data_IF_458730636537
#
_entry.id   IF_458730636537
#
_cell.length_a   1.000
_cell.length_b   1.000
_cell.length_c   1.000
_cell.angle_alpha   90.00
_cell.angle_beta   90.00
_cell.angle_gamma   90.00
#
_symmetry.space_group_name_H-M   'P 1'
#
loop_
_entity.id
_entity.type
_entity.pdbx_description
1 polymer ?
#
# COMPACT_ATOMS: atom_id res chain seq x y z
N UNK A 1 -14.45 7.52 6.76
CA UNK A 1 -13.97 6.88 5.61
C UNK A 1 -12.51 6.09 6.61
N UNK A 2 -12.88 4.74 6.78
CA UNK A 2 -11.97 3.70 7.21
C UNK A 2 -11.11 2.95 6.79
N UNK A 3 -9.90 3.12 6.68
CA UNK A 3 -8.67 2.46 5.27
C UNK A 3 -8.65 0.86 6.19
N UNK A 4 -8.52 -0.05 5.02
CA UNK A 4 -8.08 -1.37 5.53
C UNK A 4 -6.69 -1.53 6.32
N UNK A 5 -6.03 -0.74 6.88
CA UNK A 5 -4.77 -0.59 7.48
C UNK A 5 -5.83 -0.26 9.22
N UNK A 6 -6.47 0.43 9.19
CA UNK A 6 -7.28 0.84 10.38
C UNK A 6 -8.19 -0.30 10.85
N UNK A 7 -8.62 -0.98 10.14
CA UNK A 7 -9.69 -2.51 10.38
C UNK A 7 -8.19 -3.63 10.59
N UNK A 8 -7.12 -3.51 9.85
CA UNK A 8 -6.07 -4.40 10.10
C UNK A 8 -5.50 -4.36 11.97
N UNK A 9 -5.56 -3.15 11.97
CA UNK A 9 -5.33 -2.87 13.35
C UNK A 9 -6.08 -3.01 14.54
N UNK A 10 -7.35 -2.74 14.25
CA UNK A 10 -8.43 -3.09 15.20
C UNK A 10 -8.72 -4.78 15.32
N UNK A 11 -8.79 -5.47 14.17
CA UNK A 11 -9.13 -6.66 14.45
C UNK A 11 -7.91 -7.55 14.81
N UNK A 12 -6.67 -7.18 14.29
CA UNK A 12 -5.65 -8.42 14.58
C UNK A 12 -5.01 -8.10 16.44
N UNK A 13 -5.15 -8.96 16.97
CA UNK A 13 -4.59 -9.66 18.45
C UNK A 13 -3.49 -8.94 18.58
N UNK A 14 -2.30 -9.63 17.36
CA UNK A 14 -0.79 -9.15 17.14
C UNK A 14 -0.34 -8.06 16.77
N UNK A 15 -1.13 -7.10 16.19
CA UNK A 15 -0.62 -6.02 15.12
C UNK A 15 -0.07 -4.61 16.13
N UNK A 16 -0.55 -4.45 17.18
CA UNK A 16 0.19 -4.02 17.89
C UNK A 16 1.70 -4.24 18.26
N UNK A 17 1.83 -5.22 18.81
CA UNK A 17 2.81 -6.16 19.02
C UNK A 17 4.17 -6.27 17.27
N UNK A 18 3.54 -6.29 16.65
CA UNK A 18 4.05 -6.55 15.38
C UNK A 18 5.14 -5.21 14.79
N UNK A 19 3.75 -4.10 14.94
CA UNK A 19 4.26 -2.43 14.60
C UNK A 19 5.59 -2.10 16.06
N UNK A 20 5.79 -2.49 17.29
CA UNK A 20 6.72 -2.40 17.83
C UNK A 20 8.32 -3.13 17.76
N UNK A 21 7.82 -4.65 17.04
CA UNK A 21 9.30 -5.56 16.91
C UNK A 21 9.65 -4.74 15.95
N UNK A 22 9.09 -4.45 14.73
CA UNK A 22 9.60 -3.79 13.47
C UNK A 22 10.23 -2.46 13.53
N UNK A 23 9.26 -1.66 14.66
CA UNK A 23 9.91 -0.27 15.13
C UNK A 23 11.34 -0.39 15.91
N UNK A 24 11.28 -1.60 16.25
CA UNK A 24 12.45 -1.39 17.52
C UNK A 24 14.17 -2.18 16.93
N UNK A 25 13.60 -3.47 16.12
CA UNK A 25 14.47 -4.01 15.59
C UNK A 25 15.79 -3.30 14.24
N UNK A 26 16.87 -3.59 14.51
CA UNK A 26 18.15 -3.11 14.47
C UNK A 26 17.98 -3.73 13.16
N UNK A 27 17.19 -5.19 12.60
CA UNK A 27 17.57 -5.98 11.22
C UNK A 27 16.33 -6.10 11.10
N UNK A 28 15.69 -6.16 9.92
CA UNK A 28 14.44 -6.68 9.23
C UNK A 28 14.46 -8.28 9.43
N UNK A 29 15.26 -8.66 9.49
CA UNK A 29 15.61 -10.33 9.59
C UNK A 29 14.74 -11.37 11.23
N UNK A 30 15.50 -9.77 12.37
CA UNK A 30 15.16 -10.31 13.58
C UNK A 30 14.03 -9.89 14.16
N UNK A 31 13.28 -9.00 13.26
CA UNK A 31 11.97 -8.70 13.26
C UNK A 31 10.66 -10.03 12.78
N UNK A 32 11.58 -10.12 11.55
CA UNK A 32 10.40 -11.45 10.96
C UNK A 32 10.42 -12.52 11.81
N UNK A 33 11.65 -12.86 12.36
CA UNK A 33 11.20 -14.12 13.02
C UNK A 33 10.50 -14.28 14.22
N UNK A 34 10.53 -12.77 15.17
CA UNK A 34 9.91 -12.70 16.46
C UNK A 34 8.25 -12.91 15.98
N UNK A 35 7.99 -11.96 14.46
CA UNK A 35 6.73 -11.78 14.12
C UNK A 35 5.65 -12.91 14.08
N UNK A 36 7.04 -13.90 13.52
CA UNK A 36 6.53 -15.38 13.15
C UNK A 36 5.92 -16.52 14.18
N UNK A 37 6.66 -16.04 15.09
CA UNK A 37 6.83 -16.90 16.68
C UNK A 37 5.25 -16.36 17.61
N UNK A 38 5.22 -14.74 17.20
CA UNK A 38 3.92 -14.28 17.72
C UNK A 38 2.58 -14.35 17.26
N UNK A 39 2.68 -14.92 16.05
CA UNK A 39 1.51 -15.27 15.03
C UNK A 39 1.18 -16.47 15.54
N UNK A 40 1.95 -17.74 14.96
CA UNK A 40 2.42 -19.34 15.58
C UNK A 40 1.60 -19.62 16.27
N UNK A 41 1.82 -18.74 17.60
CA UNK A 41 1.13 -18.94 18.78
C UNK A 41 -0.42 -18.71 18.60
N UNK A 42 -0.53 -17.67 18.21
CA UNK A 42 -1.89 -17.29 17.96
C UNK A 42 -2.78 -17.87 17.20
N UNK A 43 -2.31 -18.74 16.02
CA UNK A 43 -2.73 -19.35 15.22
C UNK A 43 -2.82 -20.74 15.73
N UNK A 44 -2.10 -21.47 16.72
CA UNK A 44 -2.17 -22.45 17.47
C UNK A 44 -3.23 -22.55 18.38
N UNK A 45 -3.40 -21.27 18.95
CA UNK A 45 -4.52 -21.05 20.15
C UNK A 45 -5.88 -20.85 19.26
N UNK A 46 -5.66 -20.16 17.82
CA UNK A 46 -7.23 -20.21 17.05
C UNK A 46 -7.41 -21.84 16.54
N UNK A 47 -6.58 -22.86 16.49
CA UNK A 47 -6.87 -23.91 15.75
C UNK A 47 -7.28 -25.40 17.13
N UNK A 48 -7.16 -24.76 18.05
CA UNK A 48 -8.11 -25.99 18.81
C UNK A 48 -9.34 -25.85 18.73
N UNK A 49 -9.79 -24.36 17.83
CA UNK A 49 -11.41 -24.39 18.03
C UNK A 49 -11.79 -24.21 16.59
N UNK A 50 -10.98 -23.79 15.81
CA UNK A 50 -11.27 -24.03 14.51
C UNK A 50 -10.17 -24.74 13.44
N UNK A 51 -10.97 -24.74 12.73
CA UNK A 51 -9.86 -25.17 11.55
C UNK A 51 -9.60 -24.38 10.56
N UNK A 52 -7.86 -23.98 10.03
CA UNK A 52 -7.37 -23.11 10.04
C UNK A 52 -6.54 -23.17 8.31
N UNK A 53 -7.35 -23.09 7.26
CA UNK A 53 -6.43 -23.29 6.02
C UNK A 53 -5.09 -22.61 6.05
N UNK A 54 -4.72 -23.51 5.45
CA UNK A 54 -2.97 -23.06 5.30
C UNK A 54 -2.90 -21.51 3.75
N UNK A 55 -4.09 -21.71 3.35
CA UNK A 55 -3.73 -20.43 2.52
C UNK A 55 -3.74 -18.69 3.55
N UNK A 56 -5.08 -19.47 4.43
CA UNK A 56 -5.12 -18.57 5.84
C UNK A 56 -3.68 -17.79 6.29
N UNK A 57 -3.10 -19.40 6.94
CA UNK A 57 -1.70 -18.61 7.72
C UNK A 57 -0.67 -18.12 6.71
N UNK A 58 -1.07 -18.28 5.52
CA UNK A 58 0.04 -17.63 4.90
C UNK A 58 -0.09 -16.08 4.64
N UNK A 59 -1.47 -15.40 4.12
CA UNK A 59 -2.11 -14.54 4.34
C UNK A 59 -1.53 -13.68 5.65
N UNK A 60 -1.70 -14.29 6.73
CA UNK A 60 -1.86 -13.43 7.79
C UNK A 60 -0.67 -13.07 7.90
N UNK A 61 0.58 -14.14 7.58
CA UNK A 61 1.97 -13.71 7.79
C UNK A 61 2.72 -12.85 6.98
N UNK A 62 2.08 -12.47 5.74
CA UNK A 62 2.22 -11.18 4.67
C UNK A 62 1.33 -10.63 5.23
N UNK A 63 0.73 -10.19 5.70
CA UNK A 63 0.05 -9.08 6.06
C UNK A 63 0.62 -8.83 7.56
N UNK A 64 0.84 -9.56 8.08
CA UNK A 64 1.61 -8.77 9.38
C UNK A 64 3.04 -8.37 8.90
N UNK A 65 3.57 -8.92 8.20
CA UNK A 65 5.04 -8.49 7.34
C UNK A 65 4.76 -6.91 7.15
N UNK A 66 3.85 -7.26 5.86
CA UNK A 66 3.65 -5.96 5.03
C UNK A 66 2.72 -4.42 6.17
N UNK A 67 2.11 -5.31 7.23
CA UNK A 67 1.50 -4.34 8.41
C UNK A 67 3.32 -3.69 9.17
N UNK A 68 4.14 -4.70 9.60
CA UNK A 68 5.19 -4.05 10.32
C UNK A 68 6.30 -2.94 9.49
N UNK A 69 6.11 -3.30 7.95
CA UNK A 69 6.82 -2.13 7.32
C UNK A 69 6.04 -1.20 7.22
N UNK A 70 4.93 -1.21 7.12
CA UNK A 70 4.19 0.04 7.03
C UNK A 70 4.14 1.03 8.65
N UNK A 71 4.29 0.31 9.80
CA UNK A 71 3.94 0.81 10.90
C UNK A 71 5.54 1.21 10.88
N UNK A 72 6.80 0.89 10.76
CA UNK A 72 8.00 1.53 10.76
C UNK A 72 8.51 2.44 10.41
N UNK A 73 7.72 2.56 8.63
CA UNK A 73 7.86 3.66 7.72
C UNK A 73 6.86 4.74 8.31
N UNK A 74 5.87 4.62 9.10
CA UNK A 74 5.17 5.64 9.50
C UNK A 74 3.79 5.96 8.96
N UNK A 75 4.00 4.75 8.99
CA UNK A 75 2.03 4.32 8.63
C UNK A 75 1.34 5.55 7.22
N UNK A 76 2.01 5.57 6.63
CA UNK A 76 1.88 6.69 5.44
C UNK A 76 1.10 5.63 4.55
N UNK A 77 -0.34 6.60 3.80
CA UNK A 77 -1.49 5.94 3.32
C UNK A 77 -1.14 7.40 1.96
N UNK A 78 -1.71 6.88 0.82
CA UNK A 78 -1.34 7.33 0.01
C UNK A 78 -3.01 6.99 -0.61
N UNK A 79 -3.89 7.78 -0.78
CA UNK A 79 -5.24 8.19 -1.39
C UNK A 79 -5.09 8.69 -2.75
N UNK A 80 -5.93 7.15 -3.42
CA UNK A 80 -6.49 7.82 -4.88
C UNK A 80 -7.74 8.72 -5.03
N UNK A 81 -7.57 10.01 -5.71
CA UNK A 81 -8.84 11.02 -5.46
C UNK A 81 -9.96 10.44 -6.39
N UNK A 82 -11.32 10.28 -6.09
CA UNK A 82 -12.35 9.35 -6.76
C UNK A 82 -11.82 9.36 -8.01
N UNK A 83 -12.07 10.64 -8.69
CA UNK A 83 -12.04 11.02 -9.96
C UNK A 83 -10.43 10.41 -10.50
N UNK A 84 -9.78 10.64 -10.12
CA UNK A 84 -8.31 9.66 -10.60
C UNK A 84 -8.70 7.97 -10.28
N UNK A 85 -9.17 8.41 -9.17
CA UNK A 85 -9.35 6.11 -9.51
C UNK A 85 -10.07 5.80 -10.19
N UNK A 86 -11.44 6.57 -10.73
CA UNK A 86 -12.27 6.13 -11.96
C UNK A 86 -11.39 6.23 -13.05
N UNK A 87 -10.53 7.60 -13.51
CA UNK A 87 -10.11 7.50 -14.51
C UNK A 87 -9.28 6.25 -14.87
N UNK A 88 -8.45 6.28 -13.39
CA UNK A 88 -7.67 4.79 -13.93
C UNK A 88 -8.44 3.51 -14.03
N UNK A 89 -9.30 3.48 -13.68
CA UNK A 89 -10.26 2.09 -13.73
C UNK A 89 -10.14 1.91 -15.42
N UNK A 90 -10.78 3.02 -16.23
CA UNK A 90 -11.12 2.82 -17.21
C UNK A 90 -9.19 3.43 -18.19
N UNK A 91 -7.99 3.20 -17.79
CA UNK A 91 -6.99 3.12 -18.21
C UNK A 91 -6.37 1.69 -18.25
N UNK A 92 -5.65 0.81 -19.57
CA UNK A 92 -5.16 -0.16 -19.69
C UNK A 92 -4.11 -0.36 -18.15
N UNK A 93 -4.25 -1.62 -17.83
CA UNK A 93 -3.08 -1.50 -17.21
C UNK A 93 -2.09 -1.51 -18.06
N UNK A 94 -0.45 -1.07 -17.02
CA UNK A 94 0.67 -0.82 -17.69
C UNK A 94 1.73 -2.05 -18.37
N UNK A 95 2.19 -2.26 -19.45
CA UNK A 95 2.64 -3.37 -19.45
C UNK A 95 4.55 -3.38 -19.10
N UNK A 96 4.70 -2.61 -18.33
CA UNK A 96 5.92 -2.79 -17.54
C UNK A 96 6.08 -1.31 -16.24
N UNK A 97 6.55 -1.31 -15.08
CA UNK A 97 6.31 -0.71 -14.79
C UNK A 97 7.80 0.21 -14.69
N UNK A 98 7.53 1.96 -14.41
CA UNK A 98 8.59 2.89 -14.63
C UNK A 98 10.33 2.25 -14.19
N UNK A 99 11.27 2.35 -14.86
CA UNK A 99 12.33 2.33 -14.38
C UNK A 99 13.10 2.82 -13.49
N UNK A 100 12.44 3.69 -12.87
CA UNK A 100 12.43 4.49 -11.34
C UNK A 100 11.21 4.91 -10.88
N UNK A 101 11.24 4.37 -9.55
CA UNK A 101 10.28 4.62 -9.15
C UNK A 101 10.06 5.84 -8.03
N UNK A 102 9.35 6.45 -7.55
CA UNK A 102 8.92 7.71 -6.98
C UNK A 102 8.05 7.59 -6.16
N UNK A 103 8.01 6.82 -4.77
CA UNK A 103 7.13 6.17 -3.88
C UNK A 103 7.48 7.54 -3.02
N UNK A 104 6.54 7.44 -2.23
CA UNK A 104 6.13 8.36 -0.67
C UNK A 104 6.63 7.88 0.87
N UNK A 105 7.39 6.30 0.79
CA UNK A 105 7.66 5.87 1.87
C UNK A 105 8.21 4.43 1.20
N UNK A 106 9.69 3.51 1.91
CA UNK A 106 9.95 2.41 1.16
C UNK A 106 8.66 1.28 1.43
N UNK A 107 7.32 1.61 2.91
CA UNK A 107 6.32 1.44 2.49
C UNK A 107 5.24 1.78 3.29
N UNK A 108 4.36 1.62 2.42
CA UNK A 108 2.75 2.28 2.78
C UNK A 108 1.89 1.52 2.31
N UNK A 109 0.38 2.51 2.37
CA UNK A 109 -1.14 2.11 2.41
C UNK A 109 -1.07 2.85 1.22
N UNK A 110 -1.52 1.71 -0.53
CA UNK A 110 -2.36 2.91 -1.52
C UNK A 110 -3.31 2.35 -1.43
N UNK A 111 -4.37 3.16 -0.99
CA UNK A 111 -6.06 3.07 -1.19
C UNK A 111 -6.35 3.17 -2.66
N UNK A 112 -7.43 2.37 -3.14
CA UNK A 112 -8.61 2.56 -4.19
C UNK A 112 -9.45 2.91 -3.96
N UNK A 113 -10.17 4.30 -3.67
CA UNK A 113 -11.97 3.58 -3.74
C UNK A 113 -12.24 2.84 -4.28
N UNK A 114 -13.81 2.45 -3.83
CA UNK A 114 -14.46 1.49 -4.21
C UNK A 114 -13.76 -0.21 -4.34
N UNK A 115 -12.65 -0.32 -4.42
CA UNK A 115 -11.86 -1.42 -4.86
C UNK A 115 -11.30 -2.13 -3.54
N UNK A 116 -10.74 -0.73 -3.19
CA UNK A 116 -9.82 -1.89 -1.52
C UNK A 116 -8.30 -0.93 -1.58
N UNK A 117 -7.24 -1.56 -1.45
CA UNK A 117 -6.18 -1.10 -1.81
C UNK A 117 -4.78 -2.06 -1.49
N UNK A 118 -3.65 -1.45 -1.07
CA UNK A 118 -2.35 -2.41 -1.19
C UNK A 118 -1.79 -2.15 -0.24
N UNK A 119 -1.06 -2.91 0.40
CA UNK A 119 0.61 -2.57 1.22
C UNK A 119 1.04 -2.95 0.28
N UNK A 120 2.23 -1.68 -0.48
CA UNK A 120 3.52 -1.77 -0.74
C UNK A 120 4.80 -1.90 0.20
N UNK A 121 5.56 -3.18 -0.34
CA UNK A 121 7.03 -2.64 -0.14
C UNK A 121 7.82 -2.87 -1.22
N UNK A 122 8.74 -1.80 -0.71
CA UNK A 122 9.91 -1.62 -1.66
C UNK A 122 11.18 -2.44 -1.35
N UNK A 123 11.66 -3.11 -2.21
CA UNK A 123 12.89 -3.97 -2.21
C UNK A 123 13.67 -3.28 -3.25
N UNK A 124 14.50 -1.90 -2.44
CA UNK A 124 15.61 -1.65 -3.53
C UNK A 124 16.63 -1.86 -4.25
N UNK A 125 17.59 -3.24 -3.27
CA UNK A 125 18.44 -4.17 -3.98
C UNK A 125 17.80 -5.07 -4.73
N UNK A 126 16.51 -5.58 -4.97
CA UNK A 126 16.28 -6.36 -5.66
C UNK A 126 14.95 -5.53 -6.76
N UNK A 127 15.10 -4.37 -7.05
CA UNK A 127 13.73 -3.61 -7.92
C UNK A 127 12.52 -3.94 -7.69
N UNK A 128 12.12 -4.46 -6.61
CA UNK A 128 11.20 -5.63 -6.35
C UNK A 128 9.82 -4.33 -5.55
N UNK A 129 8.43 -4.30 -5.69
CA UNK A 129 7.44 -4.54 -5.18
C UNK A 129 7.44 -5.82 -4.74
N UNK A 130 6.30 -5.81 -3.22
CA UNK A 130 5.84 -6.47 -2.45
C UNK A 130 4.60 -5.79 -2.33
N UNK A 131 3.70 -6.58 -3.04
CA UNK A 131 2.35 -6.03 -3.13
C UNK A 131 1.14 -6.96 -2.40
N UNK A 132 0.48 -6.44 -1.19
CA UNK A 132 -0.33 -7.28 -0.39
C UNK A 132 -1.47 -6.54 -0.50
N UNK A 133 -2.25 -7.44 -1.65
CA UNK A 133 -3.60 -6.58 -2.23
C UNK A 133 -4.81 -7.29 -0.74
N UNK A 134 -5.48 -5.98 -0.65
CA UNK A 134 -6.94 -5.86 0.80
C UNK A 134 -7.88 -5.42 -0.23
N UNK A 135 -9.12 -5.96 -0.32
CA UNK A 135 -10.77 -5.87 -0.55
C UNK A 135 -10.67 -4.92 0.40
N UNK A 136 -12.09 -3.77 -0.26
CA UNK A 136 -12.93 -2.75 0.37
C UNK A 136 -13.25 -3.40 1.84
N UNK A 137 -13.83 -4.73 1.35
CA UNK A 137 -14.74 -5.29 2.31
C UNK A 137 -13.99 -5.98 3.69
N UNK A 138 -12.60 -5.95 3.71
CA UNK A 138 -11.54 -6.89 4.76
C UNK A 138 -11.73 -6.57 5.94
N UNK A 139 -11.94 -7.59 6.96
CA UNK A 139 -11.99 -7.12 8.27
C UNK A 139 -13.38 -6.59 8.95
N UNK A 140 -14.64 -6.58 8.02
CA UNK A 140 -15.45 -5.97 8.65
C UNK A 140 -16.12 -5.62 10.09
N UNK A 141 -16.67 -5.10 11.02
CA UNK A 141 -16.65 -5.02 12.34
C UNK A 141 -17.20 -6.19 12.57
N UNK A 142 -16.84 -6.89 13.40
CA UNK A 142 -17.69 -7.88 14.64
C UNK A 142 -16.99 -9.42 13.90
N UNK A 143 -16.90 -9.59 12.62
CA UNK A 143 -15.96 -10.54 12.04
C UNK A 143 -14.78 -11.28 12.63
N UNK A 144 -14.59 -12.63 12.77
CA UNK A 144 -13.77 -13.27 13.09
C UNK A 144 -12.74 -13.10 12.21
N UNK A 145 -11.49 -12.77 13.10
CA UNK A 145 -10.38 -12.39 12.05
C UNK A 145 -9.94 -13.78 10.83
N UNK A 146 -9.99 -15.09 11.58
CA UNK A 146 -9.80 -16.08 10.59
C UNK A 146 -10.58 -16.24 9.27
N UNK A 147 -11.46 -15.43 8.91
CA UNK A 147 -12.68 -15.65 8.18
C UNK A 147 -12.10 -14.72 7.05
N UNK A 148 -11.50 -14.32 6.88
CA UNK A 148 -10.71 -13.23 6.07
C UNK A 148 -9.60 -13.06 5.23
N UNK A 149 -9.08 -14.71 5.31
CA UNK A 149 -8.05 -14.92 4.21
C UNK A 149 -8.69 -14.55 2.46
N UNK A 150 -9.34 -14.82 2.42
CA UNK A 150 -10.41 -14.62 0.93
C UNK A 150 -10.00 -13.26 0.48
N UNK A 151 -10.06 -12.35 1.59
CA UNK A 151 -10.01 -10.95 1.06
C UNK A 151 -8.35 -10.20 0.86
N UNK A 152 -7.44 -11.21 0.72
CA UNK A 152 -6.55 -10.79 0.73
C UNK A 152 -5.35 -11.60 -0.61
N UNK A 153 -4.69 -11.06 -1.39
CA UNK A 153 -3.86 -11.52 -2.21
C UNK A 153 -2.41 -11.26 -2.55
N UNK A 154 -1.44 -12.18 -2.94
CA UNK A 154 -0.34 -11.56 -2.81
C UNK A 154 0.34 -11.59 -4.20
N UNK A 155 1.05 -10.43 -4.89
CA UNK A 155 2.18 -10.18 -6.04
C UNK A 155 3.45 -9.32 -5.13
N UNK A 156 3.97 -10.16 -6.02
CA UNK A 156 5.40 -9.64 -6.77
C UNK A 156 5.25 -9.35 -7.63
N UNK A 157 6.45 -7.81 -7.60
CA UNK A 157 6.55 -6.67 -9.37
C UNK A 157 8.37 -6.45 -8.88
N UNK A 158 8.67 -7.08 -10.61
CA UNK A 158 10.15 -6.48 -10.56
C UNK A 158 9.95 -5.57 -11.41
N UNK A 159 11.37 -4.54 -11.55
CA UNK A 159 11.49 -3.64 -12.20
C UNK A 159 13.09 -3.17 -12.58
N UNK A 160 13.09 -2.74 -13.89
CA UNK A 160 12.35 -3.05 -15.31
C UNK A 160 11.89 -4.64 -15.51
N UNK A 161 10.61 -4.66 -16.26
CA UNK A 161 10.74 -5.68 -16.51
C UNK A 161 8.91 -5.68 -17.21
N UNK A 162 8.37 -6.91 -18.23
CA UNK A 162 7.01 -7.07 -18.27
C UNK A 162 6.26 -7.21 -16.76
N UNK A 163 5.20 -7.16 -16.68
CA UNK A 163 4.25 -7.83 -15.35
C UNK A 163 3.40 -8.33 -16.41
N UNK A 164 3.47 -8.56 -17.62
CA UNK A 164 2.46 -9.86 -17.93
C UNK A 164 2.92 -11.03 -17.32
N UNK A 165 3.54 -11.80 -17.59
CA UNK A 165 4.23 -13.22 -16.90
C UNK A 165 4.63 -12.90 -15.53
N UNK A 166 4.71 -11.63 -14.74
CA UNK A 166 4.81 -11.59 -13.66
C UNK A 166 3.67 -11.95 -12.65
N UNK A 167 2.90 -11.74 -13.13
CA UNK A 167 1.18 -11.40 -12.99
C UNK A 167 0.17 -12.54 -13.21
N UNK A 168 1.07 -13.35 -13.79
CA UNK A 168 0.06 -14.77 -14.52
C UNK A 168 -0.88 -15.37 -13.31
N UNK A 169 0.33 -15.73 -12.03
CA UNK A 169 -0.53 -16.61 -11.06
C UNK A 169 -1.65 -15.86 -10.50
N UNK A 170 -1.63 -14.15 -10.41
CA UNK A 170 -2.83 -13.86 -9.31
C UNK A 170 -4.35 -14.25 -10.13
N UNK A 171 -5.29 -14.64 -8.73
CA UNK A 171 -6.24 -15.14 -9.45
C UNK A 171 -7.39 -13.59 -10.03
N UNK A 172 -7.79 -14.62 -11.13
CA UNK A 172 -8.66 -13.23 -12.18
C UNK A 172 -9.59 -12.34 -11.18
N UNK A 173 -10.32 -12.74 -10.15
CA UNK A 173 -11.11 -11.73 -9.28
C UNK A 173 -10.52 -10.71 -8.92
N UNK A 174 -8.61 -11.01 -8.52
CA UNK A 174 -7.87 -9.35 -8.29
C UNK A 174 -7.34 -8.94 -9.60
N UNK A 175 -7.24 -9.04 -10.48
CA UNK A 175 -7.24 -7.88 -12.17
C UNK A 175 -7.60 -6.61 -11.56
N UNK A 176 -8.32 -6.70 -11.54
CA UNK A 176 -9.78 -4.91 -11.08
C UNK A 176 -8.13 -4.25 -10.39
N UNK A 177 -8.61 -4.58 -8.75
CA UNK A 177 -7.67 -3.99 -7.68
C UNK A 177 -6.46 -3.80 -8.08
N UNK A 178 -5.53 -5.38 -8.61
CA UNK A 178 -4.22 -5.16 -9.22
C UNK A 178 -3.72 -4.03 -9.93
N UNK A 179 -4.63 -3.97 -11.11
CA UNK A 179 -4.53 -2.56 -12.10
C UNK A 179 -4.78 -1.65 -12.11
N UNK A 180 -5.47 -1.32 -10.79
CA UNK A 180 -5.41 -0.02 -10.27
C UNK A 180 -4.84 0.32 -9.62
N UNK A 181 -3.63 -0.83 -8.69
CA UNK A 181 -3.16 -0.50 -7.71
C UNK A 181 -1.31 -0.27 -8.89
N UNK A 182 -1.19 -0.97 -10.17
CA UNK A 182 -0.24 -0.79 -10.76
C UNK A 182 -0.35 0.55 -11.48
N UNK A 183 -1.71 1.09 -11.78
CA UNK A 183 -1.69 2.22 -12.58
C UNK A 183 -1.35 3.31 -11.43
N UNK A 184 -2.01 3.06 -10.11
CA UNK A 184 -1.84 4.03 -8.86
C UNK A 184 -0.05 3.71 -8.87
N UNK A 185 0.65 3.31 -8.89
CA UNK A 185 2.25 3.45 -8.55
C UNK A 185 2.50 4.22 -9.82
N UNK A 186 2.36 3.91 -11.24
CA UNK A 186 2.91 4.09 -12.38
C UNK A 186 2.34 5.94 -12.18
N UNK A 187 1.32 6.05 -11.63
CA UNK A 187 0.41 7.34 -11.93
C UNK A 187 1.47 8.58 -10.97
N UNK A 188 2.42 7.50 -9.62
CA UNK A 188 3.23 8.84 -8.87
C UNK A 188 4.73 9.40 -9.07
N UNK A 189 4.38 8.53 -10.66
CA UNK A 189 6.17 8.84 -11.06
C UNK A 189 5.89 10.10 -12.45
N UNK A 190 4.42 10.28 -12.61
CA UNK A 190 4.06 11.54 -13.57
C UNK A 190 3.79 12.94 -13.06
N UNK A 191 4.45 13.88 -13.52
CA UNK A 191 4.47 15.27 -13.01
C UNK A 191 3.46 16.17 -12.90
N UNK A 192 2.35 16.02 -13.56
CA UNK A 192 0.95 16.15 -13.31
C UNK A 192 0.36 15.86 -12.25
N UNK A 193 0.77 14.43 -11.22
CA UNK A 193 0.16 14.14 -10.09
C UNK A 193 0.57 15.04 -9.27
N UNK A 194 -0.52 15.89 -8.61
CA UNK A 194 -0.98 16.87 -6.93
C UNK A 194 -0.70 15.75 -6.03
N UNK A 195 0.13 16.10 -5.27
CA UNK A 195 0.48 15.22 -3.42
C UNK A 195 -0.42 16.16 -2.77
N UNK A 196 -1.86 16.05 -2.46
CA UNK A 196 -2.58 17.13 -1.35
C UNK A 196 -2.38 16.16 0.45
N UNK A 197 -1.35 16.83 0.57
CA UNK A 197 -1.57 16.32 2.32
C UNK A 197 -2.21 17.51 3.13
N UNK A 198 -3.71 17.67 3.23
CA UNK A 198 -4.71 18.52 3.91
C UNK A 198 -4.42 18.30 5.76
N UNK A 199 -3.87 17.25 6.08
CA UNK A 199 -3.85 16.99 7.55
C UNK A 199 -2.61 17.45 8.06
N UNK A 200 -1.81 18.28 7.08
CA UNK A 200 -0.03 18.82 7.95
C UNK A 200 -0.75 20.84 7.91
N UNK A 201 -1.71 20.68 7.50
CA UNK A 201 -2.19 22.04 7.56
C UNK A 201 -3.33 22.14 8.85
N UNK A 202 -3.73 20.85 9.23
CA UNK A 202 -4.37 20.95 11.15
C UNK A 202 -3.75 20.49 11.83
N UNK A 203 -2.67 19.86 11.56
CA UNK A 203 -1.84 19.15 12.66
C UNK A 203 -0.98 20.58 13.12
N UNK A 204 -0.22 20.54 14.37
CA UNK A 204 0.71 21.28 14.84
C UNK A 204 1.81 21.56 14.32
N UNK A 205 2.11 22.55 13.62
CA UNK A 205 3.34 22.58 12.67
C UNK A 205 4.52 22.10 13.26
N UNK A 206 4.82 22.15 14.54
CA UNK A 206 6.16 21.55 14.97
C UNK A 206 6.34 20.11 14.91
N UNK A 207 4.93 19.57 15.19
CA UNK A 207 4.77 18.22 14.81
C UNK A 207 5.28 17.19 13.75
N UNK A 208 4.59 18.32 12.65
CA UNK A 208 4.56 18.27 11.37
C UNK A 208 6.13 18.21 10.92
N UNK A 209 6.81 19.49 11.25
CA UNK A 209 8.17 19.81 10.87
C UNK A 209 8.89 18.74 11.79
N UNK A 210 8.66 18.17 12.82
CA UNK A 210 9.70 16.72 13.24
C UNK A 210 9.65 15.84 13.17
N UNK A 211 8.16 15.26 12.32
CA UNK A 211 7.75 14.08 11.35
C UNK A 211 8.28 14.10 10.40
N UNK A 212 8.90 15.23 9.76
CA UNK A 212 9.54 15.66 8.19
C UNK A 212 10.53 15.96 8.26
N UNK A 213 11.64 15.50 9.54
CA UNK A 213 12.89 15.60 10.10
C UNK A 213 13.81 15.18 9.01
N UNK A 214 14.66 16.07 8.94
CA UNK A 214 15.69 15.38 7.78
C UNK A 214 16.80 14.45 7.94
N UNK A 215 16.94 14.51 9.09
CA UNK A 215 18.29 13.38 8.79
C UNK A 215 18.25 12.72 10.68
N UNK A 216 17.14 12.91 11.52
CA UNK A 216 16.88 12.39 12.87
C UNK A 216 15.50 11.34 12.60
N UNK A 217 15.72 9.62 12.59
CA UNK A 217 15.15 8.64 12.49
C UNK A 217 14.24 8.92 13.80
N UNK A 218 14.90 9.51 15.03
CA UNK A 218 13.85 9.17 16.13
C UNK A 218 12.76 10.38 16.36
N UNK A 219 13.44 11.38 16.24
CA UNK A 219 12.63 12.54 16.08
C UNK A 219 11.75 12.61 15.22
N UNK A 220 11.75 12.14 13.72
CA UNK A 220 10.92 11.65 13.24
C UNK A 220 9.65 10.70 13.42
N UNK A 221 10.01 9.31 14.26
CA UNK A 221 9.53 8.43 14.93
C UNK A 221 8.71 8.95 15.93
N UNK A 222 9.41 10.12 16.97
CA UNK A 222 8.37 10.39 18.21
C UNK A 222 7.25 11.36 17.84
N UNK A 223 7.49 12.47 16.89
CA UNK A 223 6.47 13.09 15.94
C UNK A 223 5.32 12.22 15.46
N UNK A 224 5.50 11.40 14.65
CA UNK A 224 4.57 10.75 13.96
C UNK A 224 3.93 10.24 14.84
N UNK A 225 4.48 9.83 16.40
CA UNK A 225 3.73 9.24 17.18
C UNK A 225 2.77 10.04 17.81
N UNK A 226 3.08 11.02 17.92
CA UNK A 226 2.05 12.07 19.20
C UNK A 226 1.43 12.58 17.76
N UNK A 227 1.42 12.62 16.52
CA UNK A 227 0.47 13.13 15.53
C UNK A 227 -0.73 12.34 15.24
N UNK A 228 -0.40 10.40 15.43
CA UNK A 228 -1.05 9.79 15.70
C UNK A 228 -2.15 9.90 16.71
N UNK A 229 -1.20 10.05 17.79
CA UNK A 229 -2.00 10.11 19.32
C UNK A 229 -3.35 11.08 19.22
N UNK A 230 -3.03 12.32 18.57
CA UNK A 230 -3.64 13.42 18.07
C UNK A 230 -4.61 13.29 17.02
N UNK A 231 -4.82 11.84 16.58
CA UNK A 231 -5.71 12.02 15.90
C UNK A 231 -5.69 11.99 14.16
N UNK A 232 -4.01 12.57 14.21
CA UNK A 232 -3.66 12.88 13.00
C UNK A 232 -3.25 11.76 11.97
N UNK A 233 -3.90 11.10 10.75
CA UNK A 233 -3.28 9.94 10.13
C UNK A 233 -2.95 10.71 8.92
N UNK A 234 -1.21 10.59 8.12
CA UNK A 234 -0.12 10.59 7.46
C UNK A 234 -1.16 10.08 5.95
N UNK A 235 -2.32 10.80 5.44
CA UNK A 235 -2.85 10.39 4.14
C UNK A 235 -2.70 11.63 2.91
N UNK A 236 -1.87 11.43 2.02
CA UNK A 236 -1.77 11.99 1.08
C UNK A 236 -2.88 11.70 0.19
N UNK A 237 -3.40 12.68 -0.52
CA UNK A 237 -4.49 12.47 -2.02
C UNK A 237 -3.67 12.66 -2.95
N UNK A 238 -3.59 11.91 -3.62
CA UNK A 238 -2.75 11.81 -4.84
C UNK A 238 -4.06 12.11 -5.79
N UNK A 239 -4.13 13.32 -6.75
CA UNK A 239 -4.88 14.25 -7.64
C UNK A 239 -4.17 14.83 -8.65
N UNK A 240 -5.05 14.49 -9.69
CA UNK A 240 -4.78 15.08 -11.42
C UNK A 240 -6.05 16.38 -11.47
N UNK A 241 -5.84 17.32 -11.60
CA UNK A 241 -6.82 18.64 -11.64
C UNK A 241 -7.63 18.93 -12.82
N UNK A 242 -7.20 18.10 -13.89
CA UNK A 242 -7.64 18.72 -14.83
C UNK A 242 -9.00 16.93 -15.05
N UNK A 243 -8.91 16.21 -14.26
CA UNK A 243 -10.32 15.19 -14.00
C UNK A 243 -11.16 15.22 -13.44
N UNK A 244 -12.31 15.56 -14.02
CA UNK A 244 -14.11 15.71 -13.61
C UNK A 244 -14.40 14.49 -12.87
N UNK A 245 -14.91 15.10 -11.44
CA UNK A 245 -15.25 13.80 -11.12
C UNK A 245 -16.70 13.01 -11.82
N UNK A 246 -16.78 11.60 -11.40
CA UNK A 246 -18.22 10.77 -12.07
C UNK A 246 -18.19 11.15 -13.60
N UNK A 247 -17.00 11.51 -14.45
CA UNK A 247 -16.75 11.63 -16.10
C UNK A 247 -16.94 10.58 -16.79
N UNK A 248 -17.87 10.33 -17.25
CA UNK A 248 -18.26 9.06 -18.39
C UNK A 248 -17.43 9.10 -19.61
N UNK A 249 -16.10 8.13 -19.59
CA UNK A 249 -14.96 7.69 -20.73
C UNK A 249 -15.69 7.24 -21.34
N UNK A 250 -15.82 7.61 -22.89
CA UNK A 250 -15.66 7.09 -24.23
C UNK A 250 -14.81 6.12 -24.92
N UNK A 251 -13.51 6.47 -24.46
CA UNK A 251 -12.08 5.52 -25.09
C UNK A 251 -11.48 5.71 -23.75
N UNK A 252 -10.92 4.46 -23.64
CA UNK A 252 -9.40 3.68 -22.83
C UNK A 252 -8.55 4.52 -22.85
N UNK A 253 -8.16 4.61 -21.54
CA UNK A 253 -6.59 5.89 -21.75
C UNK A 253 -5.81 4.22 -21.65
N UNK A 254 -4.41 5.11 -21.83
CA UNK A 254 -3.25 3.72 -21.49
C UNK A 254 -2.17 4.47 -21.15
N UNK A 255 -1.16 3.57 -21.35
CA UNK A 255 0.22 4.01 -20.88
C UNK A 255 1.12 3.96 -22.24
N UNK A 256 1.70 4.90 -22.67
CA UNK A 256 3.31 4.78 -23.83
C UNK A 256 4.31 4.94 -23.01
N UNK A 257 5.49 3.81 -23.46
CA UNK A 257 6.78 4.02 -22.93
C UNK A 257 7.51 5.36 -23.80
N UNK A 258 8.20 6.06 -23.21
CA UNK A 258 9.12 7.17 -24.07
C UNK A 258 10.62 7.31 -23.15
N UNK A 259 11.29 6.74 -24.50
CA UNK A 259 12.86 6.71 -23.85
C UNK A 259 13.27 7.93 -23.40
N UNK A 260 13.85 8.04 -22.54
CA UNK A 260 14.60 9.22 -21.89
C UNK A 260 15.60 9.12 -22.05
N UNK A 261 16.30 10.31 -21.59
CA UNK A 261 18.00 10.34 -22.03
C UNK A 261 18.60 9.44 -21.31
N UNK A 262 20.13 8.76 -21.81
CA UNK A 262 20.61 7.78 -20.66
C UNK A 262 20.26 6.51 -20.76
N UNK A 263 19.25 6.10 -21.54
CA UNK A 263 19.00 4.44 -21.65
C UNK A 263 18.33 4.30 -20.79
N UNK A 264 17.46 5.31 -20.26
CA UNK A 264 15.95 4.96 -19.38
C UNK A 264 14.89 5.12 -20.08
N UNK A 265 13.52 4.72 -19.48
CA UNK A 265 12.52 4.60 -20.23
C UNK A 265 11.80 5.07 -19.05
N UNK A 266 10.65 6.34 -19.83
CA UNK A 266 9.32 6.95 -18.90
C UNK A 266 8.22 6.06 -19.08
N UNK A 267 7.16 6.19 -18.33
CA UNK A 267 5.74 5.89 -18.70
C UNK A 267 4.81 7.63 -18.96
N UNK A 268 4.54 7.82 -19.93
CA UNK A 268 3.99 8.65 -20.31
C UNK A 268 2.13 8.50 -20.24
N UNK A 269 1.09 8.62 -19.33
CA UNK A 269 -0.06 8.60 -18.96
C UNK A 269 -1.20 9.36 -20.02
N UNK A 270 -1.47 8.29 -20.95
CA UNK A 270 -2.73 9.00 -21.82
C UNK A 270 -3.84 8.73 -21.39
N UNK A 271 -4.54 10.05 -20.96
CA UNK A 271 -5.41 9.72 -20.51
C UNK A 271 -7.28 9.46 -20.62
N UNK A 272 -7.77 8.78 -20.30
CA UNK A 272 -9.36 8.27 -21.05
C UNK A 272 -10.07 9.80 -21.72
N UNK A 273 -10.91 9.66 -22.44
CA UNK A 273 -11.23 10.88 -23.09
C UNK A 273 -12.57 10.52 -23.16
#
# INVERSE_FOLDING_TARGET
MQYAVQRYAATRPWAKRIGQLYVQAVQPAEARAQMKDAIKRELERAAQVFEIPQSTIVCELALAEAWGHFVCRGRVVSHLDDALAQALAHTRQPANLPDALSLPADAFFLHVPGEGGAFVVHQPERRALLLTLVRMGFAPDGVNWLQAADQVELARVEYPGELAPQLAAVGGDWHGLLAAVLNGLAMMTQPKLLLSRGWEASAPAEWVAAAAHPSCAKTRQKARSQLLKGGFGEITFCRVDELAAGAAYESQGYWRRQAGGGGHSRLVWVAPR
#
